data_IF_367662937735
#
_entry.id   IF_367662937735
#
_cell.length_a   1.000
_cell.length_b   1.000
_cell.length_c   1.000
_cell.angle_alpha   90.00
_cell.angle_beta   90.00
_cell.angle_gamma   90.00
#
_symmetry.space_group_name_H-M   'P 1'
#
loop_
_entity.id
_entity.type
_entity.pdbx_description
1 polymer ?
#
# COMPACT_ATOMS: atom_id res chain seq x y z
N UNK A 1 19.47 17.52 -13.93
CA UNK A 1 18.62 17.13 -12.44
C UNK A 1 17.08 16.71 -12.42
N UNK A 2 17.47 14.91 -12.58
CA UNK A 2 16.36 14.71 -12.87
C UNK A 2 15.54 14.46 -11.90
N UNK A 3 14.19 14.93 -11.51
CA UNK A 3 13.30 15.36 -10.70
C UNK A 3 13.00 14.12 -10.32
N UNK A 4 12.87 13.78 -9.14
CA UNK A 4 12.49 12.34 -8.31
C UNK A 4 11.03 12.39 -8.55
N UNK A 5 10.14 11.81 -9.80
CA UNK A 5 8.70 11.72 -9.82
C UNK A 5 8.46 10.81 -8.67
N UNK A 6 7.67 11.59 -7.50
CA UNK A 6 6.85 10.91 -6.38
C UNK A 6 5.86 10.09 -6.94
N UNK A 7 6.29 9.03 -7.12
CA UNK A 7 4.97 7.98 -7.62
C UNK A 7 3.74 7.68 -7.49
N UNK A 8 4.16 7.39 -5.66
CA UNK A 8 3.09 7.04 -4.73
C UNK A 8 2.13 8.13 -4.93
N UNK A 9 2.57 9.23 -4.89
CA UNK A 9 1.89 11.03 -4.67
C UNK A 9 0.29 10.62 -5.47
N UNK A 10 0.41 10.38 -6.41
CA UNK A 10 -0.72 10.67 -6.97
C UNK A 10 -1.73 9.68 -7.07
N UNK A 11 -1.94 8.16 -6.62
CA UNK A 11 -2.26 7.19 -6.33
C UNK A 11 -2.68 7.42 -4.58
N UNK A 12 -2.09 7.63 -4.18
CA UNK A 12 -2.59 8.44 -2.69
C UNK A 12 -3.67 9.52 -2.68
N UNK A 13 -3.24 10.47 -3.78
CA UNK A 13 -4.00 11.57 -4.45
C UNK A 13 -5.53 11.06 -4.32
N UNK A 14 -5.49 9.98 -5.38
CA UNK A 14 -6.88 9.68 -6.02
C UNK A 14 -7.97 8.79 -5.18
N UNK A 15 -7.04 7.93 -3.77
CA UNK A 15 -7.79 7.16 -2.80
C UNK A 15 -8.45 8.49 -1.91
N UNK A 16 -7.68 9.89 -2.19
CA UNK A 16 -7.65 10.45 -0.47
C UNK A 16 -8.94 11.50 -1.52
N UNK A 17 -9.18 11.73 -2.49
CA UNK A 17 -10.37 12.24 -3.59
C UNK A 17 -11.99 11.29 -3.09
N UNK A 18 -11.56 10.10 -2.85
CA UNK A 18 -12.67 9.39 -2.43
C UNK A 18 -12.91 8.80 -1.21
N UNK A 19 -12.31 9.55 -0.31
CA UNK A 19 -12.74 9.19 1.64
C UNK A 19 -13.83 9.54 1.69
N UNK A 20 -14.58 10.40 1.78
CA UNK A 20 -16.13 10.64 1.75
C UNK A 20 -16.99 9.11 0.99
N UNK A 21 -16.82 8.95 -0.25
CA UNK A 21 -17.78 8.34 -0.62
C UNK A 21 -17.69 6.82 0.08
N UNK A 22 -16.52 6.47 0.01
CA UNK A 22 -15.56 5.24 0.75
C UNK A 22 -16.60 4.98 2.00
N UNK A 23 -16.48 6.43 2.71
CA UNK A 23 -16.91 6.51 4.22
C UNK A 23 -18.61 6.30 4.18
N UNK A 24 -19.21 6.88 2.83
CA UNK A 24 -20.92 6.41 3.22
C UNK A 24 -21.37 5.04 3.06
N UNK A 25 -19.59 4.06 2.35
CA UNK A 25 -20.12 2.83 2.02
C UNK A 25 -19.50 1.63 3.01
N UNK A 26 -19.16 2.27 4.46
CA UNK A 26 -18.88 1.86 5.49
C UNK A 26 -17.35 1.51 5.25
N UNK A 27 -16.99 1.80 4.02
CA UNK A 27 -15.58 1.98 4.60
C UNK A 27 -15.02 3.30 5.23
N UNK A 28 -14.25 3.37 6.47
CA UNK A 28 -14.12 4.33 7.01
C UNK A 28 -12.44 4.66 7.33
N UNK A 29 -11.60 5.54 6.50
CA UNK A 29 -10.05 5.42 6.11
C UNK A 29 -9.59 7.13 6.86
N UNK A 30 -8.21 6.96 7.03
CA UNK A 30 -7.80 8.12 7.63
C UNK A 30 -6.56 7.84 6.91
N UNK A 31 -5.96 8.96 5.92
CA UNK A 31 -4.21 9.22 5.75
C UNK A 31 -3.59 9.58 7.05
N UNK A 32 -2.82 8.84 6.79
CA UNK A 32 -1.63 8.70 7.85
C UNK A 32 -0.51 9.61 7.62
N UNK A 33 -0.17 10.80 8.29
CA UNK A 33 1.10 11.64 7.87
C UNK A 33 1.92 11.40 9.22
N UNK A 34 3.02 11.80 8.33
CA UNK A 34 4.26 11.72 9.47
C UNK A 34 3.79 12.82 10.69
N UNK A 35 4.42 12.28 12.09
CA UNK A 35 4.28 13.11 13.25
C UNK A 35 5.78 13.73 13.56
N UNK A 36 5.64 14.89 13.21
CA UNK A 36 6.33 16.18 13.85
C UNK A 36 6.62 16.71 15.35
N UNK A 37 7.57 16.31 15.96
CA UNK A 37 7.38 17.06 17.43
C UNK A 37 8.33 18.54 17.00
N UNK A 38 7.84 19.47 17.20
CA UNK A 38 8.40 21.27 16.88
C UNK A 38 7.20 21.99 16.51
N UNK A 39 8.04 23.06 16.77
CA UNK A 39 7.06 24.29 16.52
C UNK A 39 6.61 25.02 15.20
N UNK A 40 5.98 25.32 14.84
CA UNK A 40 5.41 26.09 13.70
C UNK A 40 6.35 27.32 13.67
N UNK A 41 7.38 27.31 12.76
CA UNK A 41 8.04 28.72 12.58
C UNK A 41 7.49 29.69 11.85
N UNK A 42 7.89 31.16 11.91
CA UNK A 42 7.47 32.11 10.76
C UNK A 42 7.24 31.46 9.42
N UNK A 43 6.31 31.86 8.86
CA UNK A 43 6.11 31.38 7.20
C UNK A 43 5.55 30.20 6.90
N UNK A 44 4.57 29.77 8.73
CA UNK A 44 4.55 28.48 8.33
C UNK A 44 5.42 27.20 8.30
N UNK A 45 7.01 27.21 8.22
CA UNK A 45 7.82 25.91 7.98
C UNK A 45 7.88 25.20 9.39
N UNK A 46 7.24 24.54 9.27
CA UNK A 46 7.72 23.28 10.16
C UNK A 46 9.29 23.54 10.74
N UNK A 47 9.71 23.81 11.97
CA UNK A 47 10.85 23.30 12.61
C UNK A 47 10.80 22.26 13.77
N UNK A 48 11.07 21.07 13.65
CA UNK A 48 10.73 19.91 14.77
C UNK A 48 11.28 18.43 13.77
N UNK A 49 11.70 17.97 15.08
CA UNK A 49 12.24 16.39 14.95
C UNK A 49 11.11 15.42 14.23
N UNK A 50 11.52 14.75 13.24
CA UNK A 50 10.03 13.46 12.87
C UNK A 50 10.24 12.66 13.95
N UNK A 51 9.30 12.78 14.73
CA UNK A 51 8.97 11.85 15.84
C UNK A 51 8.51 10.19 15.33
N UNK A 52 7.98 10.29 14.50
CA UNK A 52 7.62 8.78 13.68
C UNK A 52 7.65 8.69 12.31
N UNK A 53 8.00 7.57 11.55
CA UNK A 53 7.97 7.66 10.06
C UNK A 53 6.87 7.67 9.58
N UNK A 54 5.24 7.46 10.11
CA UNK A 54 4.50 7.28 9.73
C UNK A 54 4.00 6.01 10.60
N UNK A 55 2.68 5.39 9.58
CA UNK A 55 2.43 3.80 9.55
C UNK A 55 2.60 3.75 7.96
N UNK A 56 1.63 2.82 7.82
CA UNK A 56 1.22 2.83 6.51
C UNK A 56 0.28 4.04 5.73
N UNK A 57 0.11 4.63 4.66
CA UNK A 57 -0.61 5.22 4.15
C UNK A 57 -1.69 5.97 4.72
N UNK A 58 -2.50 4.48 4.44
CA UNK A 58 -3.83 4.91 5.12
C UNK A 58 -4.10 3.74 5.81
N UNK A 59 -4.73 4.21 7.19
CA UNK A 59 -5.81 3.11 7.83
C UNK A 59 -7.07 3.85 7.95
N UNK A 60 -7.79 2.40 9.31
CA UNK A 60 -9.10 2.47 9.14
C UNK A 60 -10.33 1.31 9.57
N UNK A 61 -11.34 1.32 9.40
CA UNK A 61 -11.63 0.08 9.24
C UNK A 61 -13.33 -0.07 8.75
N UNK A 62 -13.52 -1.11 8.42
CA UNK A 62 -14.04 -1.57 7.62
C UNK A 62 -15.75 -2.32 8.53
N UNK A 63 -16.63 -1.98 8.51
CA UNK A 63 -17.82 -2.90 9.64
C UNK A 63 -17.02 -3.67 10.84
N UNK A 64 -16.46 -2.68 11.47
CA UNK A 64 -15.54 -2.73 12.46
C UNK A 64 -13.93 -3.72 12.34
N UNK A 65 -13.87 -4.38 10.93
CA UNK A 65 -12.60 -5.26 10.99
C UNK A 65 -11.69 -3.88 10.33
N UNK A 66 -10.23 -3.75 10.94
CA UNK A 66 -9.09 -3.12 10.61
C UNK A 66 -8.66 -3.07 9.09
N UNK A 67 -8.47 -2.23 8.20
CA UNK A 67 -8.05 -1.53 7.31
C UNK A 67 -6.56 -1.19 7.69
N UNK A 68 -5.78 -1.59 7.03
CA UNK A 68 -4.45 -0.67 6.19
C UNK A 68 -3.69 -0.80 4.95
N UNK A 69 -3.22 -0.03 4.35
CA UNK A 69 -2.29 0.27 2.97
C UNK A 69 -1.17 1.38 3.15
N UNK A 70 -0.42 0.53 2.00
CA UNK A 70 -0.10 1.45 1.27
C UNK A 70 0.08 2.04 -0.33
N UNK A 71 0.05 2.62 -0.44
CA UNK A 71 -0.11 2.98 -2.29
C UNK A 71 1.17 3.13 -2.99
N UNK A 72 1.67 2.24 -3.83
CA UNK A 72 2.60 2.09 -4.56
C UNK A 72 2.28 2.17 -5.98
N UNK A 73 3.65 2.79 -6.69
CA UNK A 73 3.22 2.86 -8.11
C UNK A 73 4.74 2.30 -9.00
N UNK A 74 4.34 1.79 -9.78
CA UNK A 74 5.38 1.45 -11.00
C UNK A 74 5.21 1.74 -12.01
N UNK A 75 6.69 2.06 -13.24
CA UNK A 75 6.16 2.35 -14.81
C UNK A 75 6.75 1.12 -15.19
N UNK A 76 6.78 0.07 -15.03
CA UNK A 76 7.13 -1.26 -15.50
C UNK A 76 6.47 -2.91 -15.34
N UNK A 77 6.67 -3.50 -16.28
CA UNK A 77 6.12 -5.09 -16.12
C UNK A 77 6.49 -5.57 -15.00
N UNK A 78 6.97 -4.70 -14.01
CA UNK A 78 7.37 -5.72 -12.78
C UNK A 78 7.10 -4.90 -11.29
N UNK A 79 6.71 -5.11 -10.09
CA UNK A 79 6.82 -4.27 -9.00
C UNK A 79 8.70 -4.28 -8.63
N UNK A 80 9.28 -3.38 -8.34
CA UNK A 80 10.53 -3.77 -7.50
C UNK A 80 10.51 -3.89 -6.33
N UNK A 81 11.27 -5.03 -5.79
CA UNK A 81 11.51 -5.00 -3.93
C UNK A 81 12.88 -4.29 -3.52
N UNK A 82 12.86 -3.45 -3.93
CA UNK A 82 14.00 -2.43 -3.57
C UNK A 82 13.65 -1.54 -2.50
N UNK A 83 14.02 -1.07 -1.37
CA UNK A 83 13.73 0.12 0.15
C UNK A 83 13.32 0.85 -1.07
N UNK A 84 13.01 1.67 -2.32
CA UNK A 84 12.30 2.81 -2.45
C UNK A 84 11.01 2.76 -2.68
N UNK A 85 10.71 1.18 -3.33
CA UNK A 85 9.54 0.39 -3.19
C UNK A 85 8.70 0.06 -1.95
N UNK A 86 9.58 -0.63 -0.81
CA UNK A 86 9.01 -1.56 0.11
C UNK A 86 10.12 -1.27 1.29
N UNK A 87 9.76 -0.51 1.78
CA UNK A 87 10.73 0.08 3.25
C UNK A 87 10.27 -1.74 4.21
N UNK A 88 11.75 -1.80 4.85
CA UNK A 88 11.20 -2.60 5.47
C UNK A 88 10.72 -2.59 6.57
N UNK A 89 9.80 -1.33 7.20
CA UNK A 89 9.14 -0.91 8.58
C UNK A 89 8.05 -1.47 7.81
N UNK A 90 7.61 -1.31 6.53
CA UNK A 90 6.49 -1.01 5.79
C UNK A 90 5.95 -2.62 5.64
N UNK A 91 7.05 -3.83 5.09
CA UNK A 91 6.96 -4.90 5.02
C UNK A 91 6.28 -5.58 6.28
N UNK A 92 6.99 -5.08 7.33
CA UNK A 92 7.03 -5.54 9.04
C UNK A 92 5.65 -5.42 9.48
N UNK A 93 5.34 -3.80 8.98
CA UNK A 93 3.86 -3.58 10.04
C UNK A 93 2.73 -4.65 8.86
N UNK A 94 3.10 -4.44 7.47
CA UNK A 94 1.97 -5.25 6.62
C UNK A 94 1.59 -6.54 7.32
N UNK A 95 2.93 -7.49 7.50
CA UNK A 95 3.13 -8.44 8.26
C UNK A 95 2.28 -8.19 9.90
N UNK A 96 2.43 -8.05 10.48
CA UNK A 96 2.00 -7.59 11.84
C UNK A 96 0.03 -7.43 11.92
N UNK A 97 0.15 -6.89 10.54
CA UNK A 97 -1.38 -5.96 10.41
C UNK A 97 -2.26 -7.18 10.58
N UNK A 98 -1.56 -8.30 9.17
CA UNK A 98 -2.21 -9.40 8.71
C UNK A 98 -2.71 -10.53 9.81
N UNK A 99 -1.39 -10.54 10.38
CA UNK A 99 -1.10 -11.55 11.28
C UNK A 99 -2.20 -11.46 12.81
N UNK A 100 -2.51 -10.06 12.58
CA UNK A 100 -3.57 -9.91 13.95
C UNK A 100 -4.91 -9.49 13.09
N UNK A 101 -5.30 -10.19 11.79
CA UNK A 101 -6.62 -10.63 11.22
C UNK A 101 -7.00 -8.85 10.78
N UNK A 102 -5.78 -7.88 10.60
CA UNK A 102 -6.12 -7.03 9.86
C UNK A 102 -6.61 -6.94 8.37
N UNK A 103 -7.29 -6.01 7.66
CA UNK A 103 -7.26 -6.39 6.12
C UNK A 103 -6.40 -5.35 5.72
N UNK A 104 -4.89 -5.74 5.44
CA UNK A 104 -3.50 -5.31 4.98
C UNK A 104 -3.18 -5.35 4.14
N UNK A 105 -2.48 -4.63 2.83
CA UNK A 105 -1.94 -4.62 1.81
C UNK A 105 -1.51 -3.60 1.40
N UNK A 106 -0.59 -3.61 0.23
CA UNK A 106 -0.18 -2.66 -1.06
C UNK A 106 -0.54 -2.60 -2.16
N UNK A 107 -1.29 -1.39 -2.35
CA UNK A 107 -2.24 -0.62 -3.58
C UNK A 107 -1.44 -0.48 -4.32
N UNK A 108 -1.50 -1.63 -5.69
CA UNK A 108 -0.32 -0.97 -6.48
C UNK A 108 -0.68 -0.54 -7.67
N UNK A 109 -0.26 0.19 -8.37
CA UNK A 109 -0.37 1.16 -9.65
C UNK A 109 0.76 0.38 -10.66
N UNK A 110 0.59 -0.13 -11.67
CA UNK A 110 1.28 -0.24 -12.56
C UNK A 110 0.68 0.90 -13.77
N UNK A 111 1.36 1.73 -13.88
CA UNK A 111 1.01 3.23 -14.59
C UNK A 111 1.33 3.42 -15.86
N UNK A 112 2.18 2.35 -16.29
CA UNK A 112 2.80 2.90 -18.20
C UNK A 112 2.49 1.41 -18.62
N UNK A 113 1.05 0.74 -18.75
CA UNK A 113 0.71 -0.44 -19.66
C UNK A 113 -0.06 0.08 -20.42
N UNK A 114 -0.37 -0.61 -21.88
CA UNK A 114 -0.01 -0.61 -23.06
C UNK A 114 -2.03 -0.23 -23.18
N UNK A 115 -2.22 -1.13 -22.05
CA UNK A 115 -3.80 -1.29 -21.94
C UNK A 115 -4.49 0.67 -20.78
N UNK A 116 -3.72 0.73 -20.43
CA UNK A 116 -3.36 1.94 -19.78
C UNK A 116 -3.31 1.42 -18.14
N UNK A 117 -3.30 2.27 -17.23
CA UNK A 117 -2.71 1.95 -15.18
C UNK A 117 -3.89 0.98 -15.22
N UNK A 118 -3.11 0.21 -14.19
CA UNK A 118 -3.81 -1.05 -13.75
C UNK A 118 -3.58 -1.26 -12.02
N UNK A 119 -4.71 -1.27 -11.17
CA UNK A 119 -4.48 -1.24 -9.87
C UNK A 119 -4.63 -2.92 -9.24
N UNK A 120 -3.81 -3.26 -8.92
CA UNK A 120 -3.85 -4.36 -7.79
C UNK A 120 -3.51 -4.32 -5.97
N UNK A 121 -4.50 -4.93 -5.24
CA UNK A 121 -3.86 -5.25 -4.02
C UNK A 121 -2.90 -6.89 -3.83
N UNK A 122 -1.65 -6.24 -3.82
CA UNK A 122 -0.83 -7.10 -3.12
C UNK A 122 -0.77 -7.52 -1.61
N UNK A 123 -1.62 -7.88 -1.15
CA UNK A 123 -1.42 -8.54 0.48
C UNK A 123 -0.40 -9.66 0.67
N UNK A 124 -0.43 -9.58 2.32
CA UNK A 124 1.01 -10.44 2.47
C UNK A 124 1.06 -11.89 2.39
N UNK A 125 -0.11 -12.90 1.77
CA UNK A 125 0.46 -13.80 1.72
C UNK A 125 0.87 -14.15 0.38
N UNK A 126 0.28 -13.20 -0.27
CA UNK A 126 1.49 -13.33 -1.86
C UNK A 126 3.07 -12.42 -1.80
N UNK A 127 3.07 -11.43 -1.22
CA UNK A 127 4.24 -10.79 -0.62
C UNK A 127 5.76 -11.23 0.03
N UNK A 128 4.65 -12.39 1.09
CA UNK A 128 5.66 -12.95 2.18
C UNK A 128 6.80 -13.89 0.99
N UNK A 129 6.36 -14.81 0.37
CA UNK A 129 7.51 -15.74 -0.04
C UNK A 129 8.89 -15.09 -0.96
N UNK A 130 8.17 -13.79 -1.73
CA UNK A 130 9.36 -12.78 -2.42
C UNK A 130 10.17 -11.69 -0.98
N UNK A 131 9.00 -11.08 -0.10
CA UNK A 131 10.10 -10.61 0.58
C UNK A 131 10.89 -11.18 1.76
N UNK A 132 10.59 -12.41 2.16
CA UNK A 132 11.57 -13.39 3.25
C UNK A 132 12.85 -13.73 2.49
N UNK A 133 12.65 -14.33 1.11
CA UNK A 133 13.61 -14.07 0.25
C UNK A 133 14.59 -12.92 -0.14
N UNK A 134 14.16 -12.03 -0.21
CA UNK A 134 14.67 -10.61 -0.18
C UNK A 134 15.75 -10.81 1.70
N UNK A 135 14.24 -10.35 2.43
CA UNK A 135 15.28 -10.29 3.69
C UNK A 135 16.32 -11.23 4.21
N UNK A 136 16.14 -12.69 3.87
CA UNK A 136 17.20 -13.67 3.92
C UNK A 136 18.42 -12.86 3.61
N UNK A 137 18.15 -12.89 2.23
CA UNK A 137 19.31 -12.69 1.48
C UNK A 137 20.10 -11.02 1.57
N UNK A 138 19.35 -10.09 2.63
CA UNK A 138 20.40 -9.05 3.21
C UNK A 138 21.05 -9.64 4.29
N UNK A 139 20.45 -10.41 5.29
CA UNK A 139 21.08 -10.94 6.44
C UNK A 139 21.66 -11.94 6.55
N UNK A 140 21.64 -12.76 5.50
CA UNK A 140 23.09 -13.92 5.28
C UNK A 140 23.20 -14.15 3.50
N UNK A 141 23.11 -13.22 3.49
CA UNK A 141 23.39 -13.16 1.48
C UNK A 141 22.90 -14.58 0.87
N UNK A 142 23.55 -14.28 -0.37
CA UNK A 142 22.44 -15.08 -1.66
C UNK A 142 21.92 -14.29 -2.75
N UNK A 143 21.01 -14.77 -3.38
CA UNK A 143 19.93 -14.57 -4.28
C UNK A 143 18.76 -14.09 -3.79
N UNK A 144 18.43 -13.12 -4.56
CA UNK A 144 17.08 -12.63 -4.06
C UNK A 144 16.22 -11.89 -5.38
N UNK A 145 15.27 -12.04 -5.20
CA UNK A 145 13.80 -11.86 -6.57
C UNK A 145 14.27 -10.26 -6.37
N UNK A 146 14.51 -10.05 -7.23
CA UNK A 146 14.37 -8.02 -7.71
C UNK A 146 12.92 -7.38 -7.72
N UNK A 147 12.24 -8.37 -8.06
CA UNK A 147 11.07 -7.75 -8.76
C UNK A 147 10.06 -9.09 -8.28
N UNK A 148 8.84 -8.38 -8.19
CA UNK A 148 7.34 -9.13 -8.51
C UNK A 148 6.86 -9.03 -9.90
N UNK A 149 6.76 -9.91 -11.05
CA UNK A 149 6.43 -9.70 -12.21
C UNK A 149 4.97 -9.76 -12.13
N UNK A 150 4.18 -8.73 -13.23
CA UNK A 150 3.11 -8.36 -13.61
C UNK A 150 2.28 -9.44 -13.51
N UNK A 151 2.53 -10.67 -14.32
CA UNK A 151 1.82 -11.92 -14.21
C UNK A 151 1.65 -12.86 -12.97
N UNK A 152 2.55 -12.52 -11.91
CA UNK A 152 2.03 -12.96 -10.64
C UNK A 152 0.82 -12.28 -9.94
N UNK A 153 0.96 -10.65 -10.09
CA UNK A 153 -0.29 -9.73 -9.76
C UNK A 153 -1.63 -10.53 -10.84
N UNK A 154 -1.49 -10.25 -11.85
CA UNK A 154 -2.62 -11.56 -12.63
C UNK A 154 -3.04 -12.20 -12.21
N UNK A 155 -2.92 -13.26 -11.19
CA UNK A 155 -2.77 -14.66 -11.51
C UNK A 155 -3.10 -14.50 -9.67
N UNK A 156 -2.68 -14.09 -9.17
CA UNK A 156 -2.60 -13.94 -7.47
C UNK A 156 -3.01 -12.84 -6.65
N UNK A 157 -2.78 -11.28 -7.34
CA UNK A 157 -3.91 -10.49 -6.68
C UNK A 157 -4.84 -9.81 -7.09
N UNK A 158 -5.86 -9.58 -6.07
CA UNK A 158 -7.13 -8.80 -6.70
C UNK A 158 -6.69 -7.61 -7.24
N UNK A 159 -7.57 -7.50 -8.86
CA UNK A 159 -7.56 -6.56 -8.99
C UNK A 159 -8.45 -5.54 -9.02
N UNK A 160 -8.44 -4.42 -9.13
CA UNK A 160 -9.50 -3.19 -8.43
C UNK A 160 -9.68 -2.36 -9.76
N UNK A 161 -10.95 -2.38 -10.13
CA UNK A 161 -11.90 -1.46 -11.05
C UNK A 161 -11.64 0.14 -11.07
N UNK A 162 -10.99 0.66 -11.76
CA UNK A 162 -10.96 1.91 -12.32
C UNK A 162 -12.48 2.23 -12.52
N UNK A 163 -12.94 3.09 -12.17
CA UNK A 163 -14.61 4.02 -12.79
C UNK A 163 -14.17 5.50 -13.26
N UNK A 164 -15.18 6.26 -13.63
CA UNK A 164 -15.05 7.89 -13.60
C UNK A 164 -15.28 7.97 -11.61
N UNK A 165 -15.74 7.42 -10.95
CA UNK A 165 -15.73 8.06 -9.64
C UNK A 165 -14.60 7.31 -8.93
N UNK A 166 -13.86 6.92 -9.32
CA UNK A 166 -12.00 6.53 -9.58
C UNK A 166 -12.00 5.06 -8.83
N UNK A 167 -10.86 4.73 -7.75
CA UNK A 167 -10.92 3.29 -7.51
C UNK A 167 -11.92 2.42 -6.67
N UNK A 168 -12.82 1.60 -7.12
CA UNK A 168 -13.63 0.44 -6.18
C UNK A 168 -12.82 -0.10 -5.09
N UNK A 169 -12.17 0.16 -4.32
CA UNK A 169 -11.87 -0.14 -2.84
C UNK A 169 -12.74 -1.37 -1.93
N UNK A 170 -13.89 -0.63 -1.84
CA UNK A 170 -15.04 -1.10 -1.25
C UNK A 170 -15.20 -2.04 -1.43
N UNK A 171 -15.62 -2.69 -2.59
CA UNK A 171 -15.67 -4.00 -3.38
C UNK A 171 -15.12 -5.29 -3.19
N UNK A 172 -13.51 -4.33 -3.08
CA UNK A 172 -12.13 -5.44 -3.06
C UNK A 172 -12.31 -5.85 -1.32
N UNK A 173 -12.26 -4.67 -0.51
CA UNK A 173 -12.03 -5.17 1.06
C UNK A 173 -12.78 -6.07 1.76
N UNK A 174 -14.52 -5.49 0.96
CA UNK A 174 -15.53 -6.93 1.18
C UNK A 174 -15.41 -8.01 0.83
N UNK A 175 -14.80 -8.24 -0.38
CA UNK A 175 -14.48 -9.60 -0.62
C UNK A 175 -13.42 -10.33 0.17
N UNK A 176 -12.27 -9.64 0.40
CA UNK A 176 -11.31 -9.92 1.18
C UNK A 176 -11.79 -10.24 2.43
N UNK A 177 -12.40 -9.29 3.18
CA UNK A 177 -12.77 -9.80 4.56
C UNK A 177 -13.74 -10.57 4.64
N UNK A 178 -14.78 -10.92 3.37
CA UNK A 178 -15.31 -12.70 3.44
C UNK A 178 -14.88 -13.64 3.42
N UNK A 179 -12.98 -13.56 2.69
CA UNK A 179 -12.51 -14.85 2.26
C UNK A 179 -11.64 -15.28 3.92
N UNK A 180 -11.33 -13.94 4.80
CA UNK A 180 -11.17 -14.14 5.81
C UNK A 180 -12.00 -14.93 7.20
N UNK A 181 -13.12 -14.82 6.81
CA UNK A 181 -14.37 -15.12 7.78
C UNK A 181 -14.44 -16.78 7.28
N UNK A 182 -14.43 -16.92 6.03
CA UNK A 182 -14.71 -18.45 5.91
C UNK A 182 -13.25 -19.47 6.46
N UNK A 183 -12.17 -18.57 6.82
CA UNK A 183 -11.17 -18.97 7.29
C UNK A 183 -10.69 -19.68 8.94
N UNK A 184 -11.91 -19.25 9.49
CA UNK A 184 -12.04 -19.39 11.12
C UNK A 184 -12.45 -20.48 11.48
#
# INVERSE_FOLDING_TARGET
>A
MTKTKNTGGALEALVRKRLPDYKAEGLALEQNSPRFAGKVGPRGKAQGRLVSKGGLDFSGHFWGRAVTFDCKSTEGKSFPLNERNVKPHQARRLREAHEMGAIAFFLVEFSELAEGPRYFVLDWPVLAPYWEAVDRARNVGGKAPASIPLDVFKRSCTAIVRDKGGLDLVAVIAGMAEKMEVKR
#
